data_IF_462583653684
#
_entry.id   IF_462583653684
#
_cell.length_a   1.000
_cell.length_b   1.000
_cell.length_c   1.000
_cell.angle_alpha   90.00
_cell.angle_beta   90.00
_cell.angle_gamma   90.00
#
_symmetry.space_group_name_H-M   'P 1'
#
loop_
_entity.id
_entity.type
_entity.pdbx_description
1 polymer ?
#
# COMPACT_ATOMS: atom_id res chain seq x y z
N UNK A 1 15.75 1.18 -11.97
CA UNK A 1 15.58 2.66 -11.11
C UNK A 1 14.58 3.17 -11.05
N UNK A 2 14.10 3.64 -10.10
CA UNK A 2 12.73 5.34 -10.39
C UNK A 2 12.95 6.97 -9.72
N UNK A 3 13.01 7.71 -10.72
CA UNK A 3 13.17 8.91 -9.87
C UNK A 3 12.45 9.32 -8.59
N UNK A 4 12.77 10.29 -8.11
CA UNK A 4 11.99 10.69 -7.28
C UNK A 4 10.62 10.76 -7.53
N UNK A 5 9.54 10.45 -6.76
CA UNK A 5 8.09 11.34 -7.42
C UNK A 5 6.97 10.70 -8.44
N UNK A 6 8.15 9.65 -9.07
CA UNK A 6 7.87 8.70 -9.95
C UNK A 6 6.41 8.13 -10.50
N UNK A 7 5.74 8.33 -11.09
CA UNK A 7 4.04 7.45 -11.10
C UNK A 7 4.43 5.93 -11.77
N UNK A 8 4.06 5.02 -10.93
CA UNK A 8 4.10 3.61 -11.58
C UNK A 8 2.99 2.95 -11.23
N UNK A 9 2.33 2.07 -12.19
CA UNK A 9 1.61 1.20 -12.25
C UNK A 9 1.41 0.36 -11.91
N UNK A 10 0.37 -0.05 -10.25
CA UNK A 10 0.12 -1.13 -9.57
C UNK A 10 -0.51 -2.03 -10.04
N UNK A 11 -0.91 -3.37 -10.24
CA UNK A 11 -1.48 -4.35 -10.75
C UNK A 11 -1.46 -5.35 -9.60
N UNK A 12 -3.12 -5.71 -8.65
CA UNK A 12 -3.12 -6.78 -8.12
C UNK A 12 -3.72 -8.01 -8.70
N UNK A 13 -3.93 -9.25 -8.24
CA UNK A 13 -5.26 -10.01 -8.87
C UNK A 13 -5.46 -11.49 -8.17
N UNK A 14 -6.06 -11.98 -8.25
CA UNK A 14 -6.60 -13.10 -6.90
C UNK A 14 -6.66 -12.70 -5.40
N UNK A 15 -6.78 -11.43 -4.75
CA UNK A 15 -7.08 -11.41 -3.81
C UNK A 15 -8.05 -11.80 -2.83
N UNK A 16 -8.44 -12.05 -1.80
CA UNK A 16 -9.46 -12.60 -1.10
C UNK A 16 -10.66 -11.03 -0.93
N UNK A 17 -11.77 -10.93 -1.74
CA UNK A 17 -11.82 -9.39 -1.74
C UNK A 17 -12.84 -9.23 -0.49
N UNK A 18 -12.85 -10.32 0.73
CA UNK A 18 -13.59 -9.95 1.69
C UNK A 18 -12.73 -9.33 2.48
N UNK A 19 -11.57 -9.38 2.34
CA UNK A 19 -10.07 -8.39 3.17
C UNK A 19 -10.05 -6.99 2.57
N UNK A 20 -10.25 -6.11 3.48
CA UNK A 20 -9.58 -5.26 2.86
C UNK A 20 -8.10 -4.93 3.00
N UNK A 21 -7.02 -3.88 2.08
CA UNK A 21 -5.97 -3.71 1.96
C UNK A 21 -5.64 -2.38 1.80
N UNK A 22 -4.44 -2.18 2.22
CA UNK A 22 -3.64 -0.90 1.99
C UNK A 22 -2.65 -1.13 0.70
N UNK A 23 -2.17 -0.01 0.01
CA UNK A 23 -1.63 -0.32 -0.76
C UNK A 23 -0.78 1.14 -1.08
N UNK A 24 0.37 1.25 -0.69
CA UNK A 24 1.58 2.27 -0.41
C UNK A 24 2.75 2.10 -0.33
N UNK A 25 4.00 2.73 -0.56
CA UNK A 25 5.12 2.71 -0.85
C UNK A 25 5.79 2.81 0.66
N UNK A 26 6.32 1.68 1.12
CA UNK A 26 6.58 1.79 3.14
C UNK A 26 8.25 1.21 2.74
N UNK A 27 8.65 1.64 4.13
CA UNK A 27 10.24 1.14 4.58
C UNK A 27 10.21 -0.45 4.80
N UNK A 28 10.82 -1.21 4.08
CA UNK A 28 11.11 -2.99 4.25
C UNK A 28 11.07 -2.95 5.84
N UNK A 29 10.33 -3.83 6.35
CA UNK A 29 11.05 -3.98 8.09
C UNK A 29 11.54 -5.20 8.06
N UNK A 30 12.09 -5.82 9.32
CA UNK A 30 12.29 -6.94 9.63
C UNK A 30 11.69 -7.72 9.34
N UNK A 31 11.72 -9.21 9.32
CA UNK A 31 10.35 -10.33 8.72
C UNK A 31 9.99 -10.47 10.16
N UNK A 32 8.41 -10.42 9.96
CA UNK A 32 7.31 -10.65 10.55
C UNK A 32 6.91 -9.12 11.48
N UNK A 33 7.52 -7.98 11.48
CA UNK A 33 6.79 -6.88 11.46
C UNK A 33 5.84 -6.18 10.50
N UNK A 34 5.63 -5.38 10.89
CA UNK A 34 4.59 -5.06 10.10
C UNK A 34 5.27 -3.38 9.41
N UNK A 35 4.88 -3.72 8.08
CA UNK A 35 5.59 -2.19 7.36
C UNK A 35 5.28 -0.86 7.75
N UNK A 36 6.08 0.11 7.61
CA UNK A 36 6.23 1.25 8.39
C UNK A 36 7.63 2.23 8.71
N UNK A 37 7.50 3.27 8.42
CA UNK A 37 6.65 3.94 8.19
C UNK A 37 5.98 3.87 6.28
N UNK A 38 5.15 4.37 5.74
CA UNK A 38 4.55 4.36 4.39
C UNK A 38 4.65 5.67 4.21
N UNK A 39 5.15 6.33 2.57
CA UNK A 39 4.79 7.20 1.74
C UNK A 39 3.02 7.46 1.82
N UNK A 40 2.71 8.66 1.23
CA UNK A 40 1.28 8.98 0.96
C UNK A 40 0.33 8.46 2.45
N UNK A 41 1.27 8.48 3.54
CA UNK A 41 0.33 8.14 4.59
C UNK A 41 -0.98 7.03 4.45
N UNK A 42 -0.88 5.92 5.10
CA UNK A 42 -1.34 4.74 4.94
C UNK A 42 -2.25 5.00 6.08
N UNK A 43 -3.44 5.26 5.44
CA UNK A 43 -4.23 6.02 6.80
C UNK A 43 -6.16 5.30 6.22
N UNK A 44 -6.88 5.93 7.01
CA UNK A 44 -7.96 5.72 7.24
C UNK A 44 -8.92 6.73 6.37
N UNK A 45 -8.48 7.66 5.87
CA UNK A 45 -9.17 8.43 5.27
C UNK A 45 -9.39 8.07 3.93
N UNK A 46 -9.10 7.44 3.18
CA UNK A 46 -9.55 6.28 2.11
C UNK A 46 -8.46 7.18 0.77
N UNK A 47 -8.70 6.87 -0.50
CA UNK A 47 -7.73 6.69 -1.55
C UNK A 47 -7.29 8.21 -1.60
N UNK A 48 -6.05 7.80 -1.92
CA UNK A 48 -5.20 9.36 -2.20
C UNK A 48 -3.75 9.00 -2.86
N UNK A 49 -3.52 10.03 -3.54
CA UNK A 49 -2.05 9.88 -4.38
C UNK A 49 -1.27 9.61 -2.87
N UNK A 50 -0.60 8.17 -3.62
CA UNK A 50 0.98 7.94 -3.05
C UNK A 50 0.21 6.70 -1.80
N UNK A 51 -1.09 6.60 -1.58
CA UNK A 51 -1.76 5.44 -0.65
C UNK A 51 -3.17 5.04 -1.58
N UNK A 52 -3.39 3.95 -0.88
CA UNK A 52 -4.69 3.39 -1.37
C UNK A 52 -5.40 2.32 -0.37
N UNK A 53 -6.63 2.28 -0.25
CA UNK A 53 -7.44 1.45 0.65
C UNK A 53 -8.44 0.93 -0.38
N UNK A 54 -8.42 -0.47 0.11
CA UNK A 54 -8.95 -1.05 -1.36
C UNK A 54 -10.45 -2.17 -0.31
N UNK A 55 -11.28 -1.73 -0.39
CA UNK A 55 -11.89 -2.68 0.16
C UNK A 55 -13.72 -3.06 -0.36
N UNK A 56 -14.00 -4.15 -0.82
CA UNK A 56 -15.13 -4.20 -0.93
C UNK A 56 -16.20 -3.92 -0.26
N UNK A 57 -16.19 -4.43 1.04
CA UNK A 57 -17.13 -4.06 2.45
C UNK A 57 -16.07 -3.41 3.59
N UNK A 58 -16.01 -2.11 3.63
CA UNK A 58 -15.72 -1.25 4.20
C UNK A 58 -16.70 -0.94 5.14
N UNK A 59 -16.13 -0.63 6.31
CA UNK A 59 -17.03 0.33 7.60
C UNK A 59 -18.10 1.07 7.46
N UNK A 60 -19.74 1.33 7.46
CA UNK A 60 -20.08 2.63 7.00
C UNK A 60 -19.38 4.20 7.09
N UNK A 61 -18.36 4.26 7.85
CA UNK A 61 -17.51 5.24 7.86
C UNK A 61 -16.67 5.15 6.35
N UNK A 62 -16.60 3.95 5.96
CA UNK A 62 -15.30 4.09 4.74
C UNK A 62 -16.03 3.78 3.36
N UNK A 63 -17.22 3.80 3.59
CA UNK A 63 -18.24 3.95 2.14
C UNK A 63 -18.08 5.68 1.20
N UNK A 64 -17.57 5.12 0.24
CA UNK A 64 -16.82 6.20 -0.72
C UNK A 64 -15.49 7.13 0.24
N UNK A 65 -14.88 6.04 0.65
CA UNK A 65 -13.28 6.31 0.87
C UNK A 65 -12.52 5.51 0.45
N UNK A 66 -13.16 4.02 0.96
CA UNK A 66 -12.54 2.53 0.19
C UNK A 66 -12.86 2.74 -1.23
N UNK A 67 -11.89 2.33 -2.04
CA UNK A 67 -12.97 1.33 -3.29
C UNK A 67 -12.84 -0.22 -3.14
N UNK A 68 -13.49 -0.63 -4.03
CA UNK A 68 -14.03 -2.18 -4.22
C UNK A 68 -12.94 -2.76 -4.81
N UNK A 69 -12.55 -4.07 -4.86
CA UNK A 69 -12.10 -4.65 -5.84
C UNK A 69 -12.89 -5.15 -6.77
N UNK A 70 -11.93 -4.84 -8.17
CA UNK A 70 -12.55 -5.45 -9.40
C UNK A 70 -12.46 -7.08 -9.54
N UNK A 71 -13.82 -7.36 -9.98
CA UNK A 71 -13.69 -9.12 -9.86
C UNK A 71 -12.96 -9.81 -10.35
N UNK A 72 -12.55 -10.92 -9.30
CA UNK A 72 -11.39 -11.92 -9.32
C UNK A 72 -10.00 -10.94 -8.50
N UNK A 73 -10.90 -10.47 -7.60
CA UNK A 73 -9.63 -9.71 -6.10
C UNK A 73 -8.84 -8.84 -7.11
N UNK A 74 -9.10 -8.17 -7.77
CA UNK A 74 -8.22 -7.48 -8.92
C UNK A 74 -8.34 -5.83 -8.25
N UNK A 75 -7.01 -5.02 -8.62
CA UNK A 75 -7.27 -3.58 -8.82
C UNK A 75 -6.13 -3.36 -9.64
N UNK A 76 -6.18 -2.20 -10.07
CA UNK A 76 -5.01 -1.35 -10.95
C UNK A 76 -4.97 -0.14 -10.29
N UNK A 77 -3.97 0.48 -10.13
CA UNK A 77 -3.74 1.87 -9.57
C UNK A 77 -2.47 2.02 -10.09
N UNK A 78 -2.46 3.82 -10.04
CA UNK A 78 -1.01 4.26 -10.35
C UNK A 78 -0.72 5.45 -9.13
N UNK A 79 0.68 4.28 -8.53
CA UNK A 79 1.07 5.25 -7.21
C UNK A 79 2.20 6.03 -7.75
N UNK A 80 1.96 7.23 -7.00
CA UNK A 80 3.31 7.67 -7.05
C UNK A 80 4.05 7.37 -5.97
N UNK A 81 5.47 7.33 -6.06
CA UNK A 81 6.48 6.90 -5.17
C UNK A 81 7.47 8.12 -4.94
N UNK A 82 7.28 8.61 -3.76
CA UNK A 82 8.77 9.28 -3.10
C UNK A 82 9.70 8.63 -2.35
N UNK A 83 10.98 9.13 -2.29
CA UNK A 83 12.14 8.57 -1.92
C UNK A 83 12.29 8.98 -0.44
N UNK A 84 11.77 10.18 -0.12
CA UNK A 84 11.76 10.38 1.29
C UNK A 84 10.26 9.82 1.66
N UNK A 85 10.81 9.07 3.12
CA UNK A 85 9.23 8.62 4.18
C UNK A 85 9.92 8.88 4.96
N UNK A 86 9.37 9.64 5.79
CA UNK A 86 9.74 10.09 6.90
C UNK A 86 11.10 10.74 7.20
N UNK A 87 11.12 10.12 8.23
CA UNK A 87 12.79 10.88 8.66
C UNK A 87 13.68 9.46 7.58
N UNK A 88 12.99 9.01 6.72
CA UNK A 88 14.06 7.83 5.80
C UNK A 88 13.91 8.24 4.64
N UNK A 89 14.75 7.54 4.05
CA UNK A 89 15.67 7.89 2.84
C UNK A 89 15.74 6.52 2.32
N UNK A 90 14.84 6.04 0.87
CA UNK A 90 14.66 4.80 0.26
C UNK A 90 15.91 4.54 -0.49
N UNK A 91 17.12 5.63 -0.85
CA UNK A 91 18.65 5.33 -1.40
C UNK A 91 19.33 4.77 -0.25
N UNK A 92 18.67 4.70 1.00
CA UNK A 92 19.79 4.54 2.32
C UNK A 92 19.15 3.27 2.77
N UNK A 93 17.70 3.13 3.04
CA UNK A 93 17.33 2.09 3.75
C UNK A 93 16.91 1.26 2.48
N UNK A 94 16.00 0.03 2.43
CA UNK A 94 14.89 -0.77 1.78
C UNK A 94 13.77 -0.20 1.79
N UNK A 95 13.18 0.21 0.68
CA UNK A 95 11.79 0.51 0.62
C UNK A 95 11.14 -0.16 -0.54
N UNK A 96 9.26 -0.69 -0.72
CA UNK A 96 8.87 -1.17 -1.47
C UNK A 96 7.79 -0.94 -1.57
N UNK A 97 7.01 -0.89 -2.74
CA UNK A 97 5.32 -0.69 -3.04
C UNK A 97 4.91 -2.11 -2.47
N UNK A 98 3.77 -1.90 -1.13
CA UNK A 98 3.52 -2.92 -0.12
C UNK A 98 1.60 -2.92 -0.08
N UNK A 99 1.26 -3.88 -0.25
CA UNK A 99 -0.13 -4.65 0.04
C UNK A 99 0.11 -5.38 1.45
N UNK A 100 -0.73 -4.74 2.37
CA UNK A 100 -0.95 -5.04 3.58
C UNK A 100 -2.53 -5.21 4.23
N UNK A 101 -3.12 -5.59 5.20
CA UNK A 101 -4.27 -5.97 5.58
C UNK A 101 -4.52 -4.60 6.16
N UNK A 102 -5.84 -4.25 6.22
CA UNK A 102 -5.87 -3.18 6.64
C UNK A 102 -6.50 -3.16 7.90
N UNK A 103 -6.87 -1.38 8.54
CA UNK A 103 -6.77 -1.55 10.32
C UNK A 103 -7.74 -2.62 10.87
N UNK A 104 -8.40 -2.60 9.68
CA UNK A 104 -9.24 -4.01 10.55
C UNK A 104 -8.87 -5.26 11.01
N UNK A 105 -7.52 -5.37 10.27
CA UNK A 105 -6.62 -6.51 10.48
C UNK A 105 -5.26 -6.48 10.65
N UNK A 106 -4.88 -5.12 11.51
CA UNK A 106 -3.71 -4.60 11.52
C UNK A 106 -2.65 -5.80 11.73
N UNK A 107 -2.75 -6.88 12.48
CA UNK A 107 -1.93 -7.57 13.45
C UNK A 107 -1.78 -8.49 12.13
N UNK A 108 -2.52 -8.99 11.28
CA UNK A 108 -2.27 -9.96 9.68
C UNK A 108 -1.17 -9.63 8.79
N UNK A 109 -0.32 -10.14 9.21
CA UNK A 109 0.93 -10.23 8.14
C UNK A 109 0.66 -11.43 7.09
N UNK A 110 -0.71 -12.25 7.30
CA UNK A 110 -0.47 -12.96 6.23
C UNK A 110 -0.70 -12.18 4.27
N UNK A 111 -1.03 -11.16 4.22
CA UNK A 111 -1.75 -10.76 3.27
C UNK A 111 0.03 -9.53 2.64
N UNK A 112 0.80 -9.30 3.55
CA UNK A 112 1.70 -8.56 3.37
C UNK A 112 2.28 -8.96 2.10
N UNK A 113 2.82 -7.93 0.84
CA UNK A 113 3.47 -8.51 -0.28
C UNK A 113 4.63 -6.76 -0.20
N UNK A 114 5.31 -7.32 -0.71
CA UNK A 114 6.01 -6.76 -1.18
C UNK A 114 6.74 -6.30 -2.70
N UNK A 115 7.20 -5.47 -3.92
CA UNK A 115 7.40 -5.07 -4.71
C UNK A 115 8.79 -4.05 -4.56
N UNK A 116 10.03 -4.70 -3.90
CA UNK A 116 10.84 -3.58 -4.19
C UNK A 116 11.30 -2.21 -5.18
N UNK A 117 11.42 -1.09 -4.60
CA UNK A 117 11.47 -0.26 -5.80
C UNK A 117 13.03 0.39 -5.29
N UNK A 118 13.81 0.72 -6.25
CA UNK A 118 15.00 1.49 -6.03
C UNK A 118 14.90 2.98 -6.49
N UNK A 119 15.73 3.48 -5.90
CA UNK A 119 15.91 5.12 -6.37
C UNK A 119 16.94 5.70 -7.59
N UNK A 120 17.11 6.11 -8.28
CA UNK A 120 17.92 6.90 -8.59
C UNK A 120 19.47 7.89 -7.70
#
# INVERSE_FOLDING_TARGET
>A
MVANNAVISVTGKRFDESVGLYLAICVVPKKGLAPTPCGGGVNKSGVGEGSFWISSNPPPYGVGLADPFKPGGRFNYKIRVSQKIGKFDCKKVKCAVTVRADHLRSEDRSYDLYLPITFK
#
